data_IF_343717030229
#
_entry.id   IF_343717030229
#
_cell.length_a   1.000
_cell.length_b   1.000
_cell.length_c   1.000
_cell.angle_alpha   90.00
_cell.angle_beta   90.00
_cell.angle_gamma   90.00
#
_symmetry.space_group_name_H-M   'P 1'
#
loop_
_entity.id
_entity.type
_entity.pdbx_description
1 polymer ?
#
# COMPACT_ATOMS: atom_id res chain seq x y z
N UNK A 1 0.70 -35.29 18.35
CA UNK A 1 -0.29 -35.39 17.12
C UNK A 1 0.13 -34.38 15.78
N UNK A 2 0.92 -35.05 14.97
CA UNK A 2 0.62 -33.55 13.92
C UNK A 2 -1.05 -33.84 13.34
N UNK A 3 -2.17 -33.41 13.54
CA UNK A 3 -3.11 -33.75 12.54
C UNK A 3 -2.77 -32.91 11.47
N UNK A 4 -3.06 -33.85 10.03
CA UNK A 4 -3.05 -33.42 9.04
C UNK A 4 -3.78 -32.48 8.70
N UNK A 5 -3.35 -31.37 7.99
CA UNK A 5 -4.22 -29.84 7.61
C UNK A 5 -5.16 -30.55 7.03
N UNK A 6 -5.64 -31.58 6.00
CA UNK A 6 -6.60 -31.67 5.43
C UNK A 6 -7.61 -31.84 6.28
N UNK A 7 -7.17 -32.74 7.50
CA UNK A 7 -8.27 -33.13 8.44
C UNK A 7 -8.99 -32.53 9.51
N UNK A 8 -7.94 -31.43 9.71
CA UNK A 8 -8.21 -29.95 10.34
C UNK A 8 -9.25 -29.21 9.77
N UNK A 9 -8.74 -28.46 8.23
CA UNK A 9 -9.73 -27.73 7.51
C UNK A 9 -11.63 -28.97 7.16
N UNK A 10 -11.33 -30.08 7.20
CA UNK A 10 -12.54 -30.49 7.11
C UNK A 10 -13.40 -30.47 8.31
N UNK A 11 -13.12 -30.28 9.73
CA UNK A 11 -13.55 -29.79 11.03
C UNK A 11 -13.92 -28.72 10.66
N UNK A 12 -13.69 -27.71 10.18
CA UNK A 12 -14.27 -26.18 10.04
C UNK A 12 -15.80 -26.10 9.25
N UNK A 13 -16.04 -27.43 8.78
CA UNK A 13 -17.47 -27.32 8.21
C UNK A 13 -18.57 -27.88 9.56
N UNK A 14 -18.04 -28.17 10.43
CA UNK A 14 -19.30 -28.10 12.13
C UNK A 14 -19.10 -26.97 13.02
N UNK A 15 -20.21 -26.54 12.69
CA UNK A 15 -20.15 -25.11 13.50
C UNK A 15 -21.15 -25.99 14.97
N UNK A 16 -20.49 -25.12 16.14
CA UNK A 16 -19.63 -23.84 15.88
C UNK A 16 -18.27 -24.57 15.82
N UNK A 17 -17.36 -23.74 15.23
CA UNK A 17 -15.94 -24.62 14.96
C UNK A 17 -15.22 -24.67 16.43
N UNK A 18 -14.61 -25.73 16.79
CA UNK A 18 -13.73 -26.54 17.30
C UNK A 18 -12.76 -25.13 18.00
N UNK A 19 -12.46 -24.44 19.02
CA UNK A 19 -11.23 -24.15 19.54
C UNK A 19 -10.09 -24.65 19.24
N UNK A 20 -9.55 -26.31 19.61
CA UNK A 20 -8.86 -26.97 19.09
C UNK A 20 -8.18 -27.13 17.76
N UNK A 21 -9.34 -26.83 16.87
CA UNK A 21 -8.81 -26.92 15.67
C UNK A 21 -8.26 -25.92 15.12
N UNK A 22 -8.94 -24.54 15.52
CA UNK A 22 -8.61 -23.56 15.52
C UNK A 22 -7.22 -23.29 15.98
N UNK A 23 -6.49 -23.28 17.57
CA UNK A 23 -5.14 -23.61 17.80
C UNK A 23 -4.46 -24.95 16.71
N UNK A 24 -4.98 -25.16 16.43
CA UNK A 24 -3.97 -26.25 15.45
C UNK A 24 -3.78 -25.66 14.41
N UNK A 25 -4.20 -25.31 13.88
CA UNK A 25 -3.64 -24.49 12.25
C UNK A 25 -3.43 -23.73 12.96
N UNK A 26 -3.55 -22.53 13.88
CA UNK A 26 -3.27 -21.63 14.08
C UNK A 26 -1.27 -22.04 14.32
N UNK A 27 -1.28 -22.84 14.96
CA UNK A 27 0.48 -23.55 15.21
C UNK A 27 1.10 -24.02 14.17
N UNK A 28 0.17 -24.46 13.26
CA UNK A 28 0.60 -24.64 12.12
C UNK A 28 1.30 -23.69 10.87
N UNK A 29 0.59 -22.82 10.60
CA UNK A 29 0.77 -21.72 9.58
C UNK A 29 2.09 -21.15 10.53
N UNK A 30 1.84 -20.67 11.58
CA UNK A 30 3.21 -19.77 12.73
C UNK A 30 4.48 -20.76 12.27
N UNK A 31 4.42 -21.74 12.88
CA UNK A 31 5.46 -22.63 12.11
C UNK A 31 6.29 -22.42 11.38
N UNK A 32 5.75 -21.99 10.02
CA UNK A 32 5.98 -21.85 8.51
C UNK A 32 6.94 -20.62 8.35
N UNK A 33 8.39 -21.06 8.39
CA UNK A 33 9.35 -20.10 7.72
C UNK A 33 9.19 -19.97 6.25
N UNK A 34 9.81 -18.90 5.66
CA UNK A 34 10.51 -18.90 3.81
C UNK A 34 11.07 -19.66 3.29
N UNK A 35 12.08 -20.37 4.39
CA UNK A 35 12.53 -21.88 3.69
C UNK A 35 11.43 -23.01 3.68
N UNK A 36 10.81 -22.80 4.69
CA UNK A 36 9.90 -24.26 4.02
C UNK A 36 8.20 -23.92 3.69
N UNK A 37 7.65 -22.64 3.81
CA UNK A 37 6.87 -21.84 2.87
C UNK A 37 6.45 -22.85 1.56
N UNK A 38 7.50 -22.55 0.33
CA UNK A 38 7.24 -23.18 -0.33
C UNK A 38 6.95 -25.05 -0.80
N UNK A 39 7.37 -25.63 -0.08
CA UNK A 39 7.63 -27.00 0.03
C UNK A 39 6.21 -27.13 1.14
N UNK A 40 5.85 -26.73 1.75
CA UNK A 40 4.32 -26.53 2.38
C UNK A 40 3.19 -26.39 1.56
N UNK A 41 3.21 -25.20 0.39
CA UNK A 41 2.41 -25.05 0.19
C UNK A 41 2.20 -26.10 -1.01
N UNK A 42 3.26 -26.78 -1.74
CA UNK A 42 3.30 -27.38 -2.76
C UNK A 42 2.44 -28.69 -2.30
N UNK A 43 2.61 -29.07 -0.89
CA UNK A 43 2.16 -30.52 -0.54
C UNK A 43 0.84 -30.28 -0.05
N UNK A 44 0.14 -29.03 0.55
CA UNK A 44 -1.02 -28.73 1.20
C UNK A 44 -2.01 -28.07 0.12
N UNK A 45 -1.69 -27.71 -0.83
CA UNK A 45 -2.25 -26.91 -1.55
C UNK A 45 -3.79 -26.87 -1.26
N UNK A 46 -4.38 -28.44 -1.18
CA UNK A 46 -5.91 -28.27 -1.55
C UNK A 46 -6.34 -27.91 -0.25
N UNK A 47 -5.59 -27.91 1.06
CA UNK A 47 -6.23 -28.26 2.43
C UNK A 47 -6.16 -26.59 2.53
N UNK A 48 -5.41 -25.56 1.85
CA UNK A 48 -5.07 -24.26 1.99
C UNK A 48 -6.14 -23.56 1.34
N UNK A 49 -6.15 -23.87 0.10
CA UNK A 49 -7.13 -23.28 -1.01
C UNK A 49 -8.58 -23.95 -0.47
N UNK A 50 -9.07 -24.91 0.26
CA UNK A 50 -10.14 -24.55 0.89
C UNK A 50 -10.38 -24.51 1.64
N UNK A 51 -8.76 -24.03 2.93
CA UNK A 51 -9.17 -22.95 3.88
C UNK A 51 -9.37 -21.54 3.60
N UNK A 52 -8.61 -20.88 3.01
CA UNK A 52 -8.61 -19.36 2.45
C UNK A 52 -10.42 -19.52 1.65
N UNK A 53 -11.17 -20.26 0.80
CA UNK A 53 -12.14 -20.22 0.52
C UNK A 53 -13.55 -19.66 1.80
N UNK A 54 -13.14 -21.22 2.54
CA UNK A 54 -14.13 -21.55 4.07
C UNK A 54 -13.97 -19.72 4.74
N UNK A 55 -12.91 -19.25 4.82
CA UNK A 55 -12.08 -17.92 5.59
C UNK A 55 -13.09 -16.89 4.73
N UNK A 56 -12.59 -16.54 3.50
CA UNK A 56 -13.68 -15.52 2.48
C UNK A 56 -15.41 -15.71 2.83
N UNK A 57 -16.08 -17.24 2.89
CA UNK A 57 -16.81 -17.16 2.99
C UNK A 57 -17.76 -16.81 4.59
N UNK A 58 -16.75 -17.33 5.33
CA UNK A 58 -17.19 -16.88 6.52
C UNK A 58 -17.09 -15.47 7.40
N UNK A 59 -16.37 -14.67 6.58
CA UNK A 59 -16.51 -12.89 6.60
C UNK A 59 -17.23 -12.60 5.97
N UNK A 60 -17.68 -12.90 4.97
CA UNK A 60 -19.14 -12.55 4.12
C UNK A 60 -20.10 -12.95 4.91
N UNK A 61 -20.53 -14.14 5.95
CA UNK A 61 -21.45 -14.54 6.62
C UNK A 61 -21.45 -13.41 8.05
N UNK A 62 -22.74 -13.80 8.17
CA UNK A 62 -22.97 -13.39 9.41
C UNK A 62 -22.55 -13.26 11.25
N UNK A 63 -21.36 -12.31 11.19
CA UNK A 63 -20.27 -12.33 12.09
C UNK A 63 -20.31 -12.47 13.62
N UNK A 64 -21.85 -11.83 13.61
CA UNK A 64 -22.46 -11.87 15.13
C UNK A 64 -22.13 -13.31 16.23
N UNK A 65 -22.10 -14.24 15.40
CA UNK A 65 -21.89 -16.06 15.41
C UNK A 65 -20.41 -15.84 16.14
N UNK A 66 -19.26 -15.34 15.98
CA UNK A 66 -18.62 -16.20 16.07
C UNK A 66 -17.53 -15.29 16.33
N UNK A 67 -17.51 -13.87 16.04
CA UNK A 67 -16.27 -13.12 16.54
C UNK A 67 -16.26 -12.74 18.36
N UNK A 68 -17.28 -13.19 19.16
CA UNK A 68 -16.68 -12.67 20.36
C UNK A 68 -16.22 -13.84 21.03
N UNK A 69 -14.88 -14.69 20.38
CA UNK A 69 -14.18 -15.65 20.74
C UNK A 69 -12.63 -15.36 20.04
N UNK A 70 -12.25 -15.11 21.39
CA UNK A 70 -10.87 -14.84 21.15
C UNK A 70 -9.68 -15.54 20.01
N UNK A 71 -10.21 -16.66 19.97
CA UNK A 71 -9.19 -17.79 19.10
C UNK A 71 -9.77 -17.43 17.83
N UNK A 72 -10.79 -16.63 17.48
CA UNK A 72 -11.30 -16.75 16.30
C UNK A 72 -10.41 -15.95 15.80
N UNK A 73 -10.35 -14.06 16.85
CA UNK A 73 -9.39 -13.33 16.02
C UNK A 73 -7.69 -13.65 15.61
N UNK A 74 -7.17 -14.49 16.96
CA UNK A 74 -6.05 -14.89 16.75
C UNK A 74 -5.91 -15.74 15.63
N UNK A 75 -6.50 -16.86 15.09
CA UNK A 75 -6.80 -17.59 13.58
C UNK A 75 -6.66 -16.93 12.59
N UNK A 76 -7.61 -15.82 12.68
CA UNK A 76 -7.70 -14.66 11.04
C UNK A 76 -6.46 -13.54 11.44
N UNK A 77 -6.06 -13.49 12.31
CA UNK A 77 -4.38 -12.44 12.27
C UNK A 77 -3.52 -13.19 11.58
N UNK A 78 -3.19 -14.69 12.23
CA UNK A 78 -2.53 -15.18 12.37
C UNK A 78 -2.55 -15.97 10.25
N UNK A 79 -3.81 -16.21 9.65
CA UNK A 79 -4.08 -16.14 8.47
C UNK A 79 -3.43 -15.32 7.78
N UNK A 80 -3.94 -14.08 8.20
CA UNK A 80 -3.94 -12.65 7.36
C UNK A 80 -2.37 -12.53 7.37
N UNK A 81 -1.38 -12.72 8.21
CA UNK A 81 0.01 -12.96 8.34
C UNK A 81 0.59 -13.87 7.39
N UNK A 82 0.05 -14.80 7.65
CA UNK A 82 0.51 -16.17 6.38
C UNK A 82 0.42 -15.50 5.35
N UNK A 83 -0.54 -15.33 4.77
CA UNK A 83 -0.96 -14.50 3.40
C UNK A 83 -0.34 -13.53 3.26
N UNK A 84 0.22 -12.53 4.04
CA UNK A 84 1.18 -11.80 3.56
C UNK A 84 2.46 -12.02 3.23
N UNK A 85 2.87 -13.02 3.88
CA UNK A 85 4.16 -13.83 3.89
C UNK A 85 4.38 -14.58 2.28
N UNK A 86 2.93 -14.85 1.88
CA UNK A 86 2.86 -15.66 0.84
C UNK A 86 2.73 -14.83 -0.39
N UNK A 87 2.40 -13.42 -0.46
CA UNK A 87 2.39 -12.62 -0.97
C UNK A 87 3.98 -12.29 -1.90
N UNK A 88 4.53 -12.04 -0.27
CA UNK A 88 6.51 -11.57 -0.60
C UNK A 88 7.24 -12.20 -0.65
N UNK A 89 6.98 -13.96 -0.36
CA UNK A 89 7.62 -14.82 -0.90
C UNK A 89 8.41 -15.10 -1.92
N UNK A 90 9.52 -15.15 -2.42
CA UNK A 90 10.25 -14.83 -3.67
C UNK A 90 10.73 -16.27 -4.02
N UNK A 91 10.03 -17.70 -3.23
CA UNK A 91 10.35 -18.98 -4.29
C UNK A 91 9.76 -19.84 -4.63
N UNK A 92 9.89 -20.21 -6.06
CA UNK A 92 9.28 -21.43 -6.29
C UNK A 92 7.28 -21.46 -6.04
N UNK A 93 6.76 -20.60 -5.92
CA UNK A 93 5.51 -20.69 -6.09
C UNK A 93 5.22 -19.93 -7.14
N UNK A 94 4.51 -20.47 -7.66
CA UNK A 94 3.42 -19.78 -9.29
C UNK A 94 2.93 -18.91 -8.59
N UNK A 95 2.48 -17.55 -9.79
CA UNK A 95 1.37 -16.82 -9.24
C UNK A 95 0.22 -17.23 -9.80
N UNK A 96 0.08 -18.54 -10.22
CA UNK A 96 -1.61 -18.77 -10.18
C UNK A 96 -2.33 -19.60 -8.95
N UNK A 97 -1.02 -20.02 -8.63
CA UNK A 97 -1.12 -20.99 -6.67
C UNK A 97 -1.43 -19.64 -6.19
N UNK A 98 -0.52 -18.58 -6.11
CA UNK A 98 -1.17 -17.62 -5.59
C UNK A 98 -2.25 -16.71 -5.52
N UNK A 99 -2.56 -16.51 -6.98
CA UNK A 99 -4.54 -15.90 -6.72
C UNK A 99 -5.02 -16.43 -6.31
N UNK A 100 -4.79 -18.18 -6.61
CA UNK A 100 -5.75 -19.43 -6.37
C UNK A 100 -6.08 -19.48 -4.89
N UNK A 101 -5.06 -19.10 -3.97
CA UNK A 101 -5.15 -18.95 -2.67
C UNK A 101 -5.71 -17.29 -2.30
N UNK A 102 -5.31 -16.47 -2.53
CA UNK A 102 -5.66 -15.37 -1.99
C UNK A 102 -6.57 -14.63 -2.26
N UNK A 103 -7.30 -14.94 -3.70
CA UNK A 103 -8.52 -14.08 -4.40
C UNK A 103 -9.67 -14.96 -3.43
N UNK A 104 -10.71 -13.71 -3.83
CA UNK A 104 -12.09 -14.68 -2.93
C UNK A 104 -12.59 -14.89 -4.70
N UNK A 105 -13.84 -16.13 -4.53
CA UNK A 105 -14.36 -16.55 -5.16
C UNK A 105 -15.42 -15.46 -6.19
N UNK A 106 -15.73 -15.06 -5.18
CA UNK A 106 -17.09 -14.32 -6.04
C UNK A 106 -17.38 -13.19 -5.27
N UNK A 107 -17.56 -12.00 -6.59
CA UNK A 107 -17.89 -10.80 -6.11
C UNK A 107 -18.73 -10.22 -4.86
N UNK A 108 -20.04 -11.47 -4.68
CA UNK A 108 -21.40 -11.15 -3.35
C UNK A 108 -20.28 -11.14 -2.44
N UNK A 109 -19.02 -12.06 -1.72
CA UNK A 109 -18.11 -12.47 -0.82
C UNK A 109 -17.79 -11.21 -0.76
N UNK A 110 -17.03 -10.05 -1.05
CA UNK A 110 -16.61 -9.04 -1.17
C UNK A 110 -17.68 -8.08 -0.86
N UNK A 111 -18.90 -7.59 -1.45
CA UNK A 111 -19.62 -7.03 -1.25
C UNK A 111 -20.65 -6.94 0.26
N UNK A 112 -21.15 -8.54 0.35
CA UNK A 112 -21.16 -8.87 1.77
C UNK A 112 -20.19 -7.98 3.17
N UNK A 113 -19.12 -8.87 2.81
CA UNK A 113 -18.24 -7.89 3.74
C UNK A 113 -18.37 -6.32 3.84
N UNK A 114 -17.97 -5.52 2.84
CA UNK A 114 -18.31 -4.44 2.79
C UNK A 114 -19.83 -4.00 3.08
N UNK A 115 -21.05 -4.68 2.99
CA UNK A 115 -22.32 -4.42 3.74
C UNK A 115 -22.26 -4.35 5.46
N UNK A 116 -21.42 -5.93 6.08
CA UNK A 116 -21.34 -5.68 7.27
C UNK A 116 -20.93 -4.64 7.92
N UNK A 117 -19.76 -4.29 7.02
CA UNK A 117 -18.60 -3.01 8.07
C UNK A 117 -19.39 -1.99 7.73
N UNK A 118 -20.93 -1.88 6.78
CA UNK A 118 -21.16 -0.55 6.44
C UNK A 118 -22.61 -0.38 7.60
N UNK A 119 -23.24 -1.40 7.84
CA UNK A 119 -24.25 -1.77 8.98
C UNK A 119 -24.04 -2.20 10.45
N UNK A 120 -22.33 -2.03 10.96
CA UNK A 120 -21.97 -2.05 11.92
C UNK A 120 -22.45 -0.56 12.86
N UNK A 121 -22.96 -0.75 13.95
CA UNK A 121 -23.21 0.11 14.68
C UNK A 121 -21.95 0.58 15.96
N UNK A 122 -20.83 -0.52 16.38
CA UNK A 122 -19.81 -0.38 16.50
C UNK A 122 -18.34 0.28 15.66
N UNK A 123 -17.52 1.59 16.39
CA UNK A 123 -16.72 2.10 15.10
C UNK A 123 -15.67 1.32 15.84
N UNK A 124 -15.40 0.29 16.72
CA UNK A 124 -14.25 -0.39 17.21
C UNK A 124 -14.66 -2.18 16.79
N UNK A 125 -16.15 -2.26 15.76
CA UNK A 125 -16.02 -3.69 15.93
C UNK A 125 -15.12 -4.79 15.09
N UNK A 126 -14.70 -5.57 15.96
CA UNK A 126 -13.75 -6.35 15.33
C UNK A 126 -13.86 -7.13 14.07
N UNK A 127 -14.61 -7.03 13.42
CA UNK A 127 -15.41 -7.52 12.12
C UNK A 127 -14.49 -6.26 10.99
N UNK A 128 -14.69 -5.42 11.62
CA UNK A 128 -13.42 -4.21 10.75
C UNK A 128 -12.20 -4.25 10.85
N UNK A 129 -11.81 -4.75 11.81
CA UNK A 129 -10.05 -5.16 12.07
C UNK A 129 -10.21 -6.09 11.02
N UNK A 130 -10.51 -7.12 11.29
CA UNK A 130 -10.16 -8.43 10.33
C UNK A 130 -10.67 -8.18 9.09
N UNK A 131 -11.26 -7.58 8.64
CA UNK A 131 -11.84 -6.98 7.09
C UNK A 131 -10.61 -6.32 6.69
N UNK A 132 -10.42 -5.36 7.23
CA UNK A 132 -9.14 -4.41 7.06
C UNK A 132 -7.78 -5.51 6.77
N UNK A 133 -7.40 -6.83 7.43
CA UNK A 133 -6.02 -7.63 7.37
C UNK A 133 -6.66 -7.91 5.69
N UNK A 134 -7.11 -8.68 5.57
CA UNK A 134 -7.56 -9.48 3.68
C UNK A 134 -7.88 -8.28 3.01
N UNK A 135 -8.46 -7.17 3.03
CA UNK A 135 -7.90 -5.84 2.12
C UNK A 135 -7.01 -5.53 1.80
N UNK A 136 -6.38 -5.25 3.33
CA UNK A 136 -5.05 -4.60 3.30
C UNK A 136 -3.87 -5.97 2.02
N UNK A 137 -3.95 -7.20 2.44
CA UNK A 137 -3.54 -8.24 1.75
C UNK A 137 -3.95 -8.55 0.19
N UNK A 138 -5.06 -7.95 -0.29
CA UNK A 138 -5.67 -7.65 -1.40
C UNK A 138 -4.76 -6.54 -1.95
N UNK A 139 -4.55 -5.66 -1.48
CA UNK A 139 -3.65 -4.05 -1.93
C UNK A 139 -2.52 -4.65 -2.06
N UNK A 140 -1.87 -5.32 -1.04
CA UNK A 140 -0.61 -5.74 -1.28
C UNK A 140 -0.21 -6.54 -2.69
N UNK A 141 -0.78 -7.04 -2.55
CA UNK A 141 -0.95 -8.51 -3.53
C UNK A 141 -1.52 -7.69 -5.02
N UNK A 142 -1.89 -6.60 -5.44
CA UNK A 142 -2.75 -5.94 -6.39
C UNK A 142 -1.04 -4.85 -6.76
N UNK A 143 -0.08 -5.10 -5.98
CA UNK A 143 0.84 -3.76 -5.74
C UNK A 143 2.18 -5.22 -6.23
N UNK A 144 2.30 -6.22 -5.70
CA UNK A 144 2.95 -6.67 -6.57
C UNK A 144 2.75 -7.62 -7.61
N UNK A 145 1.28 -7.69 -8.01
CA UNK A 145 1.31 -8.09 -9.39
C UNK A 145 0.25 -7.23 -9.89
N UNK A 146 0.41 -6.15 -10.63
CA UNK A 146 -0.83 -5.10 -10.94
C UNK A 146 -1.35 -5.63 -12.35
N UNK A 147 -1.42 -6.77 -12.87
CA UNK A 147 -2.21 -6.99 -13.87
C UNK A 147 -3.66 -8.03 -13.21
N UNK A 148 -3.81 -7.68 -11.64
CA UNK A 148 -4.99 -8.25 -11.43
C UNK A 148 -5.61 -7.14 -10.71
N UNK A 149 -5.13 -5.75 -11.05
CA UNK A 149 -5.59 -4.93 -10.87
C UNK A 149 -6.95 -4.52 -12.24
N UNK A 150 -6.99 -5.59 -13.39
CA UNK A 150 -7.77 -5.50 -14.59
C UNK A 150 -8.90 -6.91 -14.25
N UNK A 151 -8.52 -7.33 -13.20
CA UNK A 151 -9.92 -8.49 -12.70
C UNK A 151 -10.93 -7.99 -12.59
N UNK A 152 -12.19 -8.87 -12.98
CA UNK A 152 -13.80 -8.17 -12.64
C UNK A 152 -14.01 -7.78 -11.53
N UNK A 153 -13.08 -8.68 -10.51
CA UNK A 153 -13.46 -8.82 -9.08
C UNK A 153 -12.54 -7.68 -8.47
N UNK A 154 -11.38 -6.83 -8.96
CA UNK A 154 -10.84 -6.18 -8.30
C UNK A 154 -11.62 -4.78 -8.91
N UNK A 155 -12.07 -4.77 -10.14
CA UNK A 155 -12.49 -3.65 -10.98
C UNK A 155 -13.72 -3.12 -9.98
N UNK A 156 -14.82 -4.37 -10.09
CA UNK A 156 -15.77 -3.80 -9.28
C UNK A 156 -16.24 -3.67 -7.77
N UNK A 157 -14.97 -4.22 -6.49
CA UNK A 157 -14.49 -4.13 -5.41
C UNK A 157 -14.10 -2.23 -5.27
N UNK A 158 -13.10 -2.15 -6.12
CA UNK A 158 -12.43 -0.68 -5.73
C UNK A 158 -13.97 0.93 -6.17
N UNK A 159 -14.63 0.17 -7.25
CA UNK A 159 -15.84 0.68 -7.65
C UNK A 159 -16.66 0.63 -6.48
N UNK A 160 -17.11 -0.11 -5.73
CA UNK A 160 -17.71 -0.42 -4.91
C UNK A 160 -17.20 0.75 -3.21
N UNK A 161 -15.48 0.34 -2.99
CA UNK A 161 -14.73 1.13 -2.31
C UNK A 161 -15.23 2.27 -2.37
N UNK A 162 -15.26 3.36 -3.53
CA UNK A 162 -15.40 4.78 -3.88
C UNK A 162 -16.46 5.01 -3.99
N UNK A 163 -17.29 4.39 -4.20
CA UNK A 163 -19.06 5.04 -4.32
C UNK A 163 -19.58 5.04 -2.69
N UNK A 164 -18.93 3.57 -1.98
CA UNK A 164 -19.48 3.38 -0.48
C UNK A 164 -18.75 4.05 0.73
N UNK A 165 -17.48 4.15 0.40
CA UNK A 165 -16.37 4.61 1.58
C UNK A 165 -15.97 5.71 1.30
N UNK A 166 -14.91 6.59 -0.21
CA UNK A 166 -14.23 7.31 0.10
C UNK A 166 -15.16 8.55 -0.59
N UNK A 167 -16.03 8.54 -1.14
CA UNK A 167 -17.08 9.63 -2.04
C UNK A 167 -18.22 9.99 -1.30
N UNK A 168 -17.83 9.83 0.34
CA UNK A 168 -18.79 9.93 1.16
C UNK A 168 -18.75 11.01 2.01
N UNK A 169 -19.77 11.66 2.67
CA UNK A 169 -19.68 12.58 3.79
C UNK A 169 -19.04 12.45 4.92
N UNK A 170 -19.54 10.57 5.57
CA UNK A 170 -18.62 9.96 6.33
C UNK A 170 -16.80 9.80 6.23
N UNK A 171 -16.36 9.65 4.83
CA UNK A 171 -14.99 10.15 5.02
C UNK A 171 -14.82 11.52 4.82
N UNK A 172 -15.50 11.92 4.46
CA UNK A 172 -15.17 13.80 4.94
C UNK A 172 -15.12 14.45 6.35
N UNK A 173 -16.08 13.60 7.06
CA UNK A 173 -15.79 13.86 8.77
C UNK A 173 -14.37 13.31 8.90
N UNK A 174 -14.11 12.04 8.64
CA UNK A 174 -13.18 11.59 9.31
C UNK A 174 -11.73 12.37 8.66
N UNK A 175 -11.71 12.76 7.64
CA UNK A 175 -10.53 13.62 7.14
C UNK A 175 -10.58 15.04 7.73
N UNK A 176 -11.92 15.81 8.11
CA UNK A 176 -12.05 16.84 9.19
C UNK A 176 -11.53 16.50 10.10
N UNK A 177 -11.57 15.56 11.31
CA UNK A 177 -10.71 14.96 11.99
C UNK A 177 -9.77 15.30 12.35
N UNK A 178 -9.12 14.58 11.22
CA UNK A 178 -7.67 14.48 11.05
C UNK A 178 -6.94 16.15 11.09
N UNK A 179 -7.62 16.60 10.35
CA UNK A 179 -7.04 18.59 10.11
C UNK A 179 -6.73 18.81 11.31
N UNK A 180 -7.53 18.04 12.69
CA UNK A 180 -6.77 18.62 14.08
C UNK A 180 -5.86 18.91 14.27
N UNK A 181 -4.89 19.76 14.99
CA UNK A 181 -3.84 19.70 16.26
C UNK A 181 -3.93 20.12 17.15
N UNK A 182 -3.57 19.67 18.12
CA UNK A 182 -2.97 17.82 18.17
C UNK A 182 -4.39 17.27 17.85
N UNK A 183 -3.73 16.19 17.40
CA UNK A 183 -5.10 15.13 16.91
C UNK A 183 -5.34 14.43 18.62
N UNK A 184 -6.62 14.11 18.48
CA UNK A 184 -7.00 13.46 19.59
C UNK A 184 -6.38 11.79 19.19
N UNK A 185 -6.09 10.75 20.10
CA UNK A 185 -5.61 9.69 19.67
C UNK A 185 -7.11 8.49 20.15
N UNK A 186 -8.38 9.29 20.46
CA UNK A 186 -9.64 8.31 20.52
C UNK A 186 -10.51 8.62 19.76
N UNK A 187 -9.84 9.43 18.52
CA UNK A 187 -10.49 9.20 16.57
C UNK A 187 -10.34 8.31 16.43
N UNK A 188 -8.75 7.55 16.31
CA UNK A 188 -8.48 5.91 15.80
C UNK A 188 -9.43 5.18 15.81
N UNK A 189 -10.47 5.06 15.17
CA UNK A 189 -11.36 3.90 15.96
C UNK A 189 -10.86 3.02 14.23
N UNK A 190 -11.60 1.96 14.69
CA UNK A 190 -10.96 0.32 13.62
C UNK A 190 -12.42 0.74 12.18
N UNK A 191 -12.99 1.40 12.57
CA UNK A 191 -14.18 2.05 11.22
C UNK A 191 -13.09 3.47 10.61
N UNK A 192 -12.56 4.40 11.23
CA UNK A 192 -11.90 5.46 10.92
C UNK A 192 -10.79 4.89 10.30
N UNK A 193 -9.93 3.67 10.92
CA UNK A 193 -8.75 3.38 10.39
C UNK A 193 -9.45 2.15 8.76
N UNK A 194 -10.13 1.89 8.64
CA UNK A 194 -10.90 0.86 7.76
C UNK A 194 -10.44 2.29 6.25
N UNK A 195 -11.84 3.21 6.98
CA UNK A 195 -11.31 4.31 5.15
C UNK A 195 -10.60 4.80 5.10
N UNK A 196 -9.64 5.39 6.32
CA UNK A 196 -8.32 6.36 6.49
C UNK A 196 -6.83 5.32 5.39
N UNK A 197 -6.70 3.95 6.01
CA UNK A 197 -6.21 3.08 5.70
C UNK A 197 -6.48 2.18 4.49
N UNK A 198 -7.39 0.99 5.01
CA UNK A 198 -7.60 0.05 4.07
C UNK A 198 -8.17 0.48 2.33
N UNK A 199 -9.32 1.51 2.64
CA UNK A 199 -10.02 1.89 1.54
C UNK A 199 -9.07 2.81 0.52
N UNK A 200 -8.65 3.68 1.06
CA UNK A 200 -7.47 4.47 0.38
C UNK A 200 -6.10 3.46 -0.26
N UNK A 201 -5.49 2.60 0.67
CA UNK A 201 -4.43 1.72 -0.04
C UNK A 201 -5.24 0.78 -1.07
N UNK A 202 -6.00 0.13 -0.88
CA UNK A 202 -6.85 -0.27 -2.11
C UNK A 202 -7.25 0.36 -3.46
N UNK A 203 -7.78 1.68 -3.13
CA UNK A 203 -7.71 2.62 -4.65
C UNK A 203 -6.22 2.97 -5.04
N UNK A 204 -5.14 3.16 -4.00
CA UNK A 204 -3.80 3.55 -4.42
C UNK A 204 -3.41 2.80 -5.20
N UNK A 205 -3.29 1.22 -4.73
CA UNK A 205 -2.91 -0.24 -5.43
C UNK A 205 -3.60 -0.12 -6.47
N UNK A 206 -4.90 0.11 -6.56
CA UNK A 206 -5.80 -0.31 -8.12
C UNK A 206 -5.51 1.00 -9.40
N UNK A 207 -5.19 2.07 -8.42
CA UNK A 207 -4.90 3.13 -9.70
C UNK A 207 -3.48 2.97 -10.24
N UNK A 208 -2.83 2.04 -9.04
CA UNK A 208 -1.27 2.07 -9.27
C UNK A 208 -1.43 1.16 -10.54
N UNK A 209 -2.07 0.00 -11.05
CA UNK A 209 -2.29 -0.66 -11.78
C UNK A 209 -2.51 -0.25 -13.02
N UNK A 210 -3.03 1.00 -13.21
CA UNK A 210 -3.45 1.36 -13.96
C UNK A 210 -4.75 1.20 -14.91
N UNK A 211 -5.77 0.99 -14.29
CA UNK A 211 -6.75 0.66 -14.78
C UNK A 211 -7.69 0.96 -16.19
N UNK A 212 -8.18 0.07 -16.68
CA UNK A 212 -9.06 0.92 -18.27
C UNK A 212 -9.83 1.80 -17.69
N UNK A 213 -10.69 1.33 -16.74
CA UNK A 213 -11.76 2.26 -16.63
C UNK A 213 -12.36 2.63 -14.83
N UNK A 214 -12.49 3.55 -14.77
CA UNK A 214 -13.12 3.84 -13.59
C UNK A 214 -14.02 5.03 -13.36
N UNK A 215 -15.37 4.83 -12.47
CA UNK A 215 -16.98 5.19 -13.05
C UNK A 215 -16.36 7.32 -12.50
N UNK A 216 -15.15 7.51 -11.68
CA UNK A 216 -15.17 8.83 -11.41
C UNK A 216 -14.07 9.26 -12.32
N UNK A 217 -14.59 10.83 -12.40
CA UNK A 217 -13.18 11.14 -13.30
C UNK A 217 -12.71 12.21 -12.06
N UNK A 218 -11.09 12.73 -12.63
CA UNK A 218 -10.50 12.88 -11.96
C UNK A 218 -10.99 14.58 -10.53
N UNK A 219 -11.58 15.33 -11.59
CA UNK A 219 -12.40 16.30 -11.21
C UNK A 219 -13.23 15.98 -10.14
N UNK A 220 -13.90 14.86 -9.86
CA UNK A 220 -14.61 14.23 -9.09
C UNK A 220 -14.27 14.12 -7.65
N UNK A 221 -13.27 13.26 -8.09
CA UNK A 221 -12.87 12.76 -6.58
C UNK A 221 -12.12 13.90 -6.25
N UNK A 222 -11.37 15.05 -6.97
CA UNK A 222 -10.41 16.34 -6.40
C UNK A 222 -11.28 17.36 -5.84
N UNK A 223 -12.51 17.06 -6.02
CA UNK A 223 -13.31 18.56 -5.69
C UNK A 223 -13.80 17.74 -4.15
N UNK A 224 -14.10 16.87 -4.07
CA UNK A 224 -14.85 15.74 -2.99
C UNK A 224 -13.67 15.72 -1.54
N UNK A 225 -12.11 15.23 -2.41
CA UNK A 225 -11.25 15.37 -0.99
C UNK A 225 -9.79 16.10 -1.15
N UNK A 226 -9.64 16.94 -2.19
CA UNK A 226 -8.17 17.75 -2.50
C UNK A 226 -8.10 18.65 -1.67
N UNK A 227 -8.87 19.61 -1.12
CA UNK A 227 -8.59 20.60 -0.33
C UNK A 227 -8.47 20.14 1.59
N UNK A 228 -9.08 19.35 1.94
CA UNK A 228 -8.80 18.33 2.94
C UNK A 228 -7.65 17.91 3.26
N UNK A 229 -7.00 17.07 2.36
CA UNK A 229 -5.92 16.56 1.59
C UNK A 229 -4.66 17.46 1.88
N UNK A 230 -4.83 18.44 0.73
CA UNK A 230 -3.57 19.21 1.02
C UNK A 230 -3.52 20.05 2.47
N UNK A 231 -4.56 20.29 3.48
CA UNK A 231 -4.80 20.87 4.86
C UNK A 231 -4.14 20.20 5.68
N UNK A 232 -4.42 18.82 5.74
CA UNK A 232 -3.61 17.83 6.10
C UNK A 232 -2.53 17.36 6.01
N UNK A 233 -1.60 17.39 5.12
CA UNK A 233 -0.52 17.09 4.74
C UNK A 233 0.31 18.67 5.13
N UNK A 234 -0.39 19.62 4.67
CA UNK A 234 0.36 20.92 5.47
C UNK A 234 0.48 20.76 7.04
N UNK A 235 -0.63 20.92 7.50
CA UNK A 235 -0.80 20.97 9.41
C UNK A 235 0.68 20.07 10.11
N UNK A 236 0.38 18.24 9.73
CA UNK A 236 1.11 17.27 10.29
C UNK A 236 2.56 17.37 9.51
N UNK A 237 3.06 17.71 8.34
CA UNK A 237 4.28 17.94 8.17
C UNK A 237 4.85 18.74 9.09
N UNK A 238 4.67 19.68 10.35
CA UNK A 238 5.51 20.10 11.01
C UNK A 238 5.66 19.52 12.32
N UNK A 239 4.68 18.26 11.92
CA UNK A 239 4.63 17.90 13.85
C UNK A 239 5.20 15.71 13.68
N UNK A 240 5.54 15.55 12.44
CA UNK A 240 6.20 14.19 11.64
C UNK A 240 6.99 13.42 13.17
N UNK A 241 7.70 14.37 13.89
CA UNK A 241 8.40 13.67 15.27
C UNK A 241 7.12 13.45 16.00
N UNK A 242 6.24 13.52 16.01
CA UNK A 242 4.85 13.04 17.09
C UNK A 242 3.69 12.15 16.95
N UNK A 243 3.64 12.42 15.34
CA UNK A 243 2.97 10.78 14.66
C UNK A 243 2.86 9.61 15.28
N UNK A 244 1.52 9.66 15.72
CA UNK A 244 1.70 7.86 16.37
C UNK A 244 1.23 7.12 14.99
N UNK A 245 1.35 5.45 15.23
CA UNK A 245 1.48 4.77 14.45
C UNK A 245 0.04 4.90 13.77
N UNK A 246 -0.91 4.83 14.58
CA UNK A 246 -2.49 5.24 13.48
C UNK A 246 -2.29 6.85 12.52
N UNK A 247 -1.97 7.92 13.18
CA UNK A 247 -1.50 8.70 12.63
C UNK A 247 -0.76 8.93 10.97
N UNK A 248 0.82 8.25 11.22
CA UNK A 248 1.58 7.90 10.34
C UNK A 248 0.57 6.86 9.47
N UNK A 249 0.32 5.94 9.50
CA UNK A 249 -0.52 5.01 8.89
C UNK A 249 -1.11 5.77 7.79
N UNK A 250 -2.94 6.82 8.54
CA UNK A 250 -3.75 7.92 7.77
C UNK A 250 -2.73 8.66 6.58
N UNK A 251 -1.60 8.98 7.16
CA UNK A 251 -0.94 9.90 5.99
C UNK A 251 -0.59 9.48 4.83
N UNK A 252 0.30 8.00 5.53
CA UNK A 252 1.07 7.21 4.57
C UNK A 252 -0.07 6.93 3.36
N UNK A 253 -1.34 6.64 4.11
CA UNK A 253 -2.27 5.85 2.72
C UNK A 253 -2.91 6.84 1.86
N UNK A 254 -2.94 7.88 2.55
CA UNK A 254 -3.79 9.52 2.41
C UNK A 254 -2.77 9.99 0.87
N UNK A 255 -1.63 9.83 0.89
CA UNK A 255 -0.21 10.58 0.27
C UNK A 255 -0.23 9.49 -0.74
N UNK A 256 0.05 7.96 -0.68
CA UNK A 256 -0.39 7.25 -1.82
C UNK A 256 -1.44 7.02 -2.52
N UNK A 257 -2.55 7.33 -2.18
CA UNK A 257 -3.39 7.06 -2.62
C UNK A 257 -4.31 8.45 -3.92
N UNK A 258 -3.73 10.15 -3.39
CA UNK A 258 -3.42 11.07 -4.14
C UNK A 258 -2.80 11.06 -5.03
N UNK A 259 -1.31 10.25 -4.72
CA UNK A 259 -0.14 10.55 -6.13
C UNK A 259 -0.80 9.41 -6.71
N UNK A 260 -1.16 8.20 -6.79
CA UNK A 260 -1.73 6.91 -7.94
C UNK A 260 -2.68 7.89 -8.51
N UNK A 261 -3.42 7.88 -7.82
CA UNK A 261 -5.34 8.64 -8.68
C UNK A 261 -4.55 9.60 -9.64
N UNK A 262 -3.53 10.79 -9.09
CA UNK A 262 -3.06 11.93 -10.11
C UNK A 262 -2.33 11.57 -11.37
N UNK A 263 -1.69 10.58 -11.26
CA UNK A 263 -0.92 9.58 -12.31
C UNK A 263 -1.86 8.24 -12.95
N UNK A 264 -2.55 7.92 -12.77
CA UNK A 264 -3.59 7.27 -13.17
C UNK A 264 -3.70 8.03 -15.13
N UNK A 265 -3.63 6.90 -15.44
CA UNK A 265 -4.29 7.28 -17.08
C UNK A 265 -2.64 8.17 -17.58
N UNK A 266 -1.25 8.01 -17.18
CA UNK A 266 -0.27 8.47 -17.55
C UNK A 266 0.25 9.66 -17.43
N UNK A 267 1.16 10.09 -17.36
CA UNK A 267 1.74 11.29 -17.16
C UNK A 267 1.38 12.86 -17.91
N UNK A 268 0.05 13.13 -17.62
CA UNK A 268 -0.07 14.25 -18.65
C UNK A 268 -0.25 15.94 -17.84
N UNK A 269 0.76 15.32 -16.12
CA UNK A 269 0.74 16.39 -15.50
C UNK A 269 -0.90 17.62 -14.97
N UNK A 270 -2.25 17.16 -15.95
CA UNK A 270 -3.19 18.16 -16.13
C UNK A 270 -4.24 17.86 -14.68
N UNK A 271 -3.76 16.52 -14.14
CA UNK A 271 -4.53 16.51 -13.02
C UNK A 271 -3.53 17.24 -11.56
N UNK A 272 -2.47 17.29 -11.87
CA UNK A 272 -1.64 18.14 -10.92
C UNK A 272 -1.96 19.73 -10.78
N UNK A 273 -2.41 20.38 -11.72
CA UNK A 273 -2.97 21.55 -11.80
C UNK A 273 -4.29 21.77 -11.12
N UNK A 274 -5.28 20.59 -11.23
CA UNK A 274 -6.11 21.07 -10.42
C UNK A 274 -6.05 21.12 -9.16
N UNK A 275 -5.31 19.85 -8.17
CA UNK A 275 -5.00 19.68 -7.09
C UNK A 275 -4.17 20.88 -6.56
N UNK A 276 -2.74 21.50 -7.37
CA UNK A 276 -2.08 22.50 -6.99
C UNK A 276 -1.89 23.11 -8.06
N UNK A 277 -3.22 23.97 -7.85
CA UNK A 277 -4.05 25.10 -8.65
C UNK A 277 -3.17 26.94 -8.82
N UNK A 278 -1.88 26.35 -7.66
CA UNK A 278 -1.09 28.02 -7.40
C UNK A 278 0.24 27.55 -7.48
N UNK A 279 1.50 28.06 -7.72
CA UNK A 279 2.44 28.04 -7.51
C UNK A 279 2.95 27.93 -5.85
N UNK A 280 2.28 28.87 -5.23
CA UNK A 280 2.34 28.95 -4.27
C UNK A 280 1.73 27.59 -3.23
N UNK A 281 0.43 27.23 -3.60
CA UNK A 281 -0.10 25.53 -3.07
C UNK A 281 1.33 24.51 -3.99
N UNK A 282 1.30 24.56 -4.37
CA UNK A 282 2.75 24.12 -5.07
C UNK A 282 4.04 23.92 -4.21
N UNK A 283 4.30 24.88 -4.21
CA UNK A 283 5.45 25.02 -2.96
C UNK A 283 5.44 24.67 -1.96
N UNK A 284 4.07 25.22 -1.37
CA UNK A 284 4.05 25.03 0.21
C UNK A 284 3.98 23.47 0.67
N UNK A 285 2.73 22.42 -0.86
CA UNK A 285 2.79 21.01 -0.69
C UNK A 285 4.37 20.14 -1.13
N UNK A 286 5.64 21.01 -1.41
CA UNK A 286 6.86 20.34 -1.68
C UNK A 286 7.21 20.76 -0.36
N UNK A 287 7.42 22.12 0.14
CA UNK A 287 7.67 22.01 1.55
C UNK A 287 7.52 20.92 3.00
N UNK A 288 6.00 21.00 2.49
CA UNK A 288 5.24 19.80 3.47
C UNK A 288 5.69 18.24 2.90
N UNK A 289 6.76 17.66 1.87
CA UNK A 289 6.54 16.45 1.61
C UNK A 289 8.12 16.23 2.13
N UNK A 290 8.66 17.60 2.09
CA UNK A 290 10.24 17.70 2.27
C UNK A 290 10.79 17.10 3.85
N UNK A 291 9.68 17.66 4.17
CA UNK A 291 9.47 18.10 6.18
C UNK A 291 9.36 16.38 6.73
N UNK A 292 8.37 15.65 5.41
CA UNK A 292 7.79 14.61 6.07
C UNK A 292 9.90 13.64 5.69
N UNK A 293 9.81 13.62 4.81
CA UNK A 293 11.16 13.17 3.80
C UNK A 293 12.39 13.03 4.76
N UNK A 294 12.65 14.26 5.59
CA UNK A 294 13.71 14.91 6.08
C UNK A 294 13.48 14.53 7.65
N UNK A 295 12.59 13.89 8.00
CA UNK A 295 12.35 13.18 9.62
C UNK A 295 12.87 11.76 9.89
N UNK A 296 14.49 12.01 10.17
CA UNK A 296 15.27 10.54 9.71
C UNK A 296 14.65 9.08 10.50
N UNK A 297 13.48 9.26 11.35
CA UNK A 297 12.97 7.97 11.85
C UNK A 297 12.29 7.11 10.49
N UNK A 298 11.64 7.78 9.98
CA UNK A 298 10.78 7.42 8.61
C UNK A 298 12.09 6.50 7.66
N UNK A 299 13.04 7.28 7.53
CA UNK A 299 14.11 6.59 6.43
C UNK A 299 15.00 5.03 7.26
N UNK A 300 14.97 5.22 8.64
CA UNK A 300 15.52 3.96 9.35
C UNK A 300 14.82 2.58 9.24
N UNK A 301 13.28 2.62 9.04
CA UNK A 301 12.61 1.75 9.02
C UNK A 301 11.93 1.52 7.44
N UNK A 302 12.62 2.10 6.41
CA UNK A 302 12.21 0.58 5.01
C UNK A 302 12.91 -0.02 5.58
N UNK A 303 12.15 -0.90 4.71
CA UNK A 303 12.24 -2.55 4.32
C UNK A 303 12.61 -2.98 2.83
N UNK A 304 12.64 -4.03 2.89
CA UNK A 304 12.92 -4.19 1.50
C UNK A 304 11.87 -4.77 0.81
N UNK A 305 11.06 -4.80 0.91
CA UNK A 305 9.19 -4.93 0.39
C UNK A 305 8.55 -4.05 0.98
N UNK A 306 7.68 -4.03 -0.02
CA UNK A 306 6.62 -2.75 0.36
C UNK A 306 5.47 -2.78 1.18
N UNK A 307 5.44 -3.55 2.84
CA UNK A 307 4.66 -3.99 3.35
C UNK A 307 4.59 -3.35 5.06
N UNK A 308 5.32 -1.80 5.14
CA UNK A 308 4.73 -1.29 6.43
C UNK A 308 4.73 0.39 5.92
N UNK A 309 4.40 0.84 6.82
CA UNK A 309 3.75 2.10 6.38
C UNK A 309 4.95 2.94 6.18
N UNK A 310 5.98 3.31 6.60
CA UNK A 310 7.22 4.23 6.57
C UNK A 310 7.70 3.43 5.35
N UNK A 311 8.04 2.75 4.58
CA UNK A 311 8.30 2.31 2.90
C UNK A 311 7.25 2.71 2.08
N UNK A 312 5.82 2.51 2.50
CA UNK A 312 4.74 3.12 1.24
C UNK A 312 4.98 4.56 1.54
N UNK A 313 4.84 5.79 2.39
CA UNK A 313 5.35 7.06 3.32
C UNK A 313 6.43 7.27 1.68
N UNK A 314 7.72 6.38 2.06
CA UNK A 314 8.97 7.54 1.52
C UNK A 314 8.45 7.19 -0.16
N UNK A 315 8.68 5.98 -0.72
CA UNK A 315 7.79 5.15 -1.94
C UNK A 315 7.04 6.58 -2.32
N UNK A 316 6.01 6.98 -1.96
CA UNK A 316 5.27 7.41 -2.30
C UNK A 316 5.47 9.42 -2.40
N UNK A 317 6.23 9.60 -1.38
CA UNK A 317 6.25 10.90 -1.15
C UNK A 317 7.58 11.37 -2.11
N UNK A 318 8.43 10.11 -1.98
CA UNK A 318 9.45 10.40 -3.43
C UNK A 318 8.98 10.30 -5.01
N UNK A 319 8.01 9.97 -4.93
CA UNK A 319 7.26 9.74 -6.53
C UNK A 319 6.66 10.56 -6.73
N UNK A 320 6.13 10.96 -5.82
CA UNK A 320 5.47 12.55 -5.91
C UNK A 320 6.36 13.67 -6.43
N UNK A 321 7.53 13.43 -5.45
CA UNK A 321 8.74 14.52 -6.05
C UNK A 321 9.06 14.29 -6.74
N UNK A 322 9.39 13.58 -7.80
CA UNK A 322 10.40 13.77 -8.83
C UNK A 322 9.32 13.99 -9.82
N UNK A 323 8.14 13.28 -9.69
CA UNK A 323 7.53 13.15 -10.89
C UNK A 323 6.75 15.21 -11.02
N UNK A 324 6.74 15.61 -9.60
CA UNK A 324 6.37 17.33 -9.54
C UNK A 324 7.80 17.82 -10.56
N UNK A 325 8.61 17.36 -10.25
CA UNK A 325 9.95 18.02 -10.70
C UNK A 325 10.01 17.54 -12.17
N UNK A 326 9.81 16.59 -12.44
CA UNK A 326 9.96 16.48 -14.18
C UNK A 326 8.40 17.04 -15.16
N UNK A 327 7.67 17.48 -14.54
CA UNK A 327 6.14 18.25 -14.83
C UNK A 327 6.53 19.75 -15.02
N UNK A 328 6.72 20.21 -14.01
CA UNK A 328 6.82 21.83 -13.51
C UNK A 328 8.32 22.35 -13.74
N UNK A 329 8.97 21.90 -14.21
CA UNK A 329 10.45 22.92 -14.36
C UNK A 329 10.80 24.03 -13.77
N UNK A 330 10.62 22.95 -12.24
CA UNK A 330 10.70 23.71 -10.92
C UNK A 330 12.21 23.28 -10.23
N UNK A 331 12.94 22.79 -10.98
CA UNK A 331 14.25 22.20 -10.36
C UNK A 331 15.09 23.33 -9.88
N UNK A 332 14.93 24.77 -9.83
CA UNK A 332 15.51 25.77 -9.27
C UNK A 332 15.07 25.89 -7.90
N UNK A 333 13.68 25.47 -7.86
CA UNK A 333 13.24 25.45 -6.29
C UNK A 333 13.77 24.40 -5.46
N UNK A 334 14.26 23.24 -5.70
CA UNK A 334 14.50 21.91 -5.35
C UNK A 334 16.11 22.72 -4.73
N UNK A 335 16.54 23.10 -5.76
CA UNK A 335 17.99 23.87 -5.35
C UNK A 335 18.47 24.81 -4.14
N UNK A 336 17.58 25.27 -3.79
CA UNK A 336 16.74 26.41 -2.89
C UNK A 336 16.94 25.46 -1.28
N UNK A 337 16.15 24.21 -1.57
CA UNK A 337 16.91 23.64 -0.15
C UNK A 337 17.75 22.96 0.27
N UNK A 338 18.54 23.51 1.30
CA UNK A 338 19.56 23.43 2.01
C UNK A 338 19.77 21.61 2.61
N UNK A 339 19.27 20.99 2.89
CA UNK A 339 19.40 19.90 3.58
C UNK A 339 18.69 19.01 2.21
N UNK A 340 17.93 18.98 1.57
CA UNK A 340 17.31 18.00 0.54
C UNK A 340 18.09 17.09 0.11
N UNK A 341 19.93 17.14 -0.81
CA UNK A 341 20.54 16.54 -1.54
C UNK A 341 21.22 15.92 -0.39
N UNK A 342 21.55 15.76 1.07
CA UNK A 342 22.10 15.01 2.02
C UNK A 342 21.55 13.78 2.15
N UNK A 343 19.63 14.48 2.63
CA UNK A 343 18.53 13.48 3.04
C UNK A 343 18.54 12.59 1.80
N UNK A 344 18.39 12.89 0.81
CA UNK A 344 18.35 11.55 -0.29
C UNK A 344 19.71 10.78 -1.04
N UNK A 345 20.81 11.70 -0.46
CA UNK A 345 21.53 10.55 -0.66
C UNK A 345 22.13 9.49 0.72
N UNK A 346 21.85 9.94 1.53
CA UNK A 346 21.43 9.11 2.50
C UNK A 346 20.63 8.05 2.26
N UNK A 347 18.76 8.41 2.29
CA UNK A 347 17.96 7.75 1.65
C UNK A 347 18.70 6.76 0.50
N UNK A 348 19.27 7.18 -0.78
CA UNK A 348 19.41 6.39 -1.48
C UNK A 348 20.39 4.90 -1.35
N UNK A 349 21.72 5.47 -0.06
CA UNK A 349 22.28 5.04 -0.29
C UNK A 349 22.07 3.41 1.27
N UNK A 350 21.44 4.06 1.74
CA UNK A 350 20.52 3.15 3.16
C UNK A 350 19.13 2.42 2.58
N UNK A 351 18.18 2.52 1.51
CA UNK A 351 17.73 1.84 1.44
C UNK A 351 17.54 0.65 1.00
N UNK A 352 16.86 -0.63 1.41
CA UNK A 352 17.10 -1.65 1.09
C UNK A 352 15.96 -2.03 -0.05
N UNK A 353 14.54 -0.81 0.10
CA UNK A 353 13.84 -1.11 -1.71
C UNK A 353 14.09 -0.57 -2.60
N UNK A 354 14.20 -0.68 -3.44
CA UNK A 354 15.20 -0.17 -4.96
C UNK A 354 14.54 0.73 -5.42
N UNK A 355 12.67 1.03 -5.31
CA UNK A 355 12.32 1.83 -6.31
C UNK A 355 12.20 3.49 -5.21
N UNK A 356 12.84 3.27 -3.94
CA UNK A 356 13.31 4.43 -3.22
C UNK A 356 14.48 4.79 -3.47
N UNK A 357 15.32 3.91 -3.82
CA UNK A 357 16.96 4.58 -4.22
C UNK A 357 16.84 5.29 -5.67
N UNK A 358 16.03 4.69 -6.54
CA UNK A 358 15.73 4.79 -7.91
C UNK A 358 15.56 6.28 -7.80
N UNK A 359 14.16 6.11 -7.11
CA UNK A 359 13.45 8.07 -6.90
C UNK A 359 14.63 9.04 -6.23
N UNK A 360 15.41 8.66 -4.95
CA UNK A 360 16.01 9.25 -4.67
C UNK A 360 17.24 9.85 -5.72
N UNK A 361 17.51 9.11 -5.93
CA UNK A 361 18.79 9.58 -7.37
C UNK A 361 18.43 9.83 -8.14
N UNK A 362 16.78 9.73 -8.85
CA UNK A 362 16.03 10.56 -10.02
C UNK A 362 16.00 11.95 -9.52
N UNK A 363 15.47 12.11 -8.50
CA UNK A 363 15.63 13.65 -7.71
C UNK A 363 16.67 14.40 -7.66
N UNK A 364 18.11 13.67 -7.01
CA UNK A 364 19.16 13.96 -7.51
C UNK A 364 19.72 14.39 -8.17
N UNK A 365 19.35 13.57 -9.39
CA UNK A 365 19.32 14.40 -10.95
C UNK A 365 19.31 14.90 -11.35
N UNK A 366 18.20 15.70 -11.00
CA UNK A 366 17.19 16.90 -11.68
C UNK A 366 17.73 18.32 -10.97
N UNK A 367 18.53 18.13 -9.63
CA UNK A 367 18.58 19.23 -8.26
C UNK A 367 19.70 19.30 -8.21
N UNK A 368 20.92 18.47 -8.42
CA UNK A 368 22.39 18.65 -8.34
C UNK A 368 22.89 19.54 -10.07
N UNK A 369 23.54 19.85 -9.57
CA UNK A 369 24.58 20.44 -10.57
C UNK A 369 25.75 19.31 -11.45
N UNK A 370 26.30 19.40 -12.43
CA UNK A 370 27.50 18.26 -12.92
C UNK A 370 28.41 17.92 -12.04
N UNK A 371 28.88 19.45 -11.20
CA UNK A 371 30.27 18.57 -11.15
C UNK A 371 29.81 18.44 -9.49
N UNK A 372 28.75 18.60 -8.71
CA UNK A 372 28.48 17.78 -7.07
C UNK A 372 28.14 16.74 -7.55
N UNK A 373 27.36 15.99 -9.03
CA UNK A 373 27.24 14.97 -9.24
C UNK A 373 28.37 13.88 -9.57
N UNK A 374 29.99 14.42 -10.29
CA UNK A 374 30.70 13.88 -10.36
C UNK A 374 31.30 13.83 -8.64
N UNK A 375 30.97 14.77 -8.47
CA UNK A 375 31.91 14.93 -6.61
C UNK A 375 31.09 13.12 -5.74
N UNK A 376 29.90 12.72 -5.89
CA UNK A 376 29.25 11.93 -5.36
C UNK A 376 29.61 10.58 -5.69
N UNK A 377 30.36 10.22 -7.00
CA UNK A 377 30.33 9.08 -7.64
C UNK A 377 29.05 8.49 -7.99
N UNK A 378 28.10 9.27 -8.28
CA UNK A 378 26.50 9.05 -8.49
C UNK A 378 27.09 7.62 -9.71
N UNK A 379 27.48 7.59 -10.92
CA UNK A 379 27.29 6.56 -11.42
C UNK A 379 27.77 5.15 -10.67
N UNK A 380 28.98 5.06 -9.92
CA UNK A 380 29.45 3.64 -9.77
C UNK A 380 27.91 3.25 -8.66
N UNK A 381 27.76 3.83 -7.73
CA UNK A 381 26.36 3.51 -6.94
C UNK A 381 25.30 2.74 -7.84
N UNK A 382 24.99 3.31 -8.87
CA UNK A 382 24.08 3.52 -9.63
C UNK A 382 23.80 2.48 -10.63
N UNK A 383 25.69 2.07 -11.04
CA UNK A 383 25.95 0.94 -11.94
C UNK A 383 25.63 -0.57 -11.20
N UNK A 384 26.15 -0.80 -9.87
CA UNK A 384 25.80 -1.75 -8.79
C UNK A 384 24.20 -2.29 -9.08
N UNK A 385 23.76 -0.74 -8.24
CA UNK A 385 22.52 -1.18 -8.15
C UNK A 385 21.39 -1.42 -9.58
N UNK A 386 22.14 -1.07 -10.50
CA UNK A 386 21.35 -1.68 -12.22
C UNK A 386 21.66 -2.98 -11.98
N UNK A 387 23.17 -3.52 -11.80
CA UNK A 387 23.19 -4.56 -12.12
C UNK A 387 22.41 -5.58 -11.10
N UNK A 388 22.20 -4.93 -10.09
CA UNK A 388 21.79 -6.00 -9.06
C UNK A 388 20.17 -6.25 -9.21
N UNK A 389 19.78 -5.05 -10.06
CA UNK A 389 18.23 -4.86 -10.24
C UNK A 389 17.72 -5.94 -11.28
N UNK A 390 18.66 -6.02 -12.17
CA UNK A 390 18.80 -6.62 -13.58
C UNK A 390 18.89 -8.36 -13.19
N UNK A 391 19.69 -8.64 -12.06
CA UNK A 391 20.02 -10.31 -12.00
C UNK A 391 18.75 -10.52 -11.16
N UNK A 392 18.29 -9.58 -10.25
CA UNK A 392 16.40 -9.82 -9.59
C UNK A 392 15.45 -10.07 -10.59
N UNK A 393 15.79 -9.34 -11.26
CA UNK A 393 14.40 -9.10 -12.69
C UNK A 393 14.49 -10.60 -13.18
N UNK A 394 15.96 -11.16 -14.06
CA UNK A 394 16.41 -12.21 -14.03
C UNK A 394 15.67 -13.59 -13.47
N UNK A 395 15.45 -13.47 -12.32
CA UNK A 395 15.68 -14.68 -11.31
C UNK A 395 13.65 -14.43 -11.01
N UNK A 396 13.17 -13.29 -11.34
CA UNK A 396 11.57 -13.37 -10.30
C UNK A 396 11.08 -12.35 -11.96
N UNK A 397 11.08 -13.09 -13.53
CA UNK A 397 10.28 -12.09 -14.16
C UNK A 397 8.61 -11.63 -14.00
N UNK A 398 8.26 -12.25 -13.20
CA UNK A 398 6.92 -12.50 -13.23
C UNK A 398 6.25 -11.11 -11.85
N UNK A 399 7.25 -10.90 -11.48
CA UNK A 399 6.97 -9.61 -10.02
C UNK A 399 7.38 -8.24 -11.08
N UNK A 400 6.87 -7.32 -10.94
CA UNK A 400 6.43 -5.90 -11.72
C UNK A 400 7.41 -4.67 -11.15
N UNK A 401 8.61 -4.89 -10.51
CA UNK A 401 9.99 -4.45 -9.57
C UNK A 401 10.85 -3.50 -11.01
N UNK A 402 10.13 -3.54 -12.60
CA UNK A 402 10.83 -3.33 -13.57
C UNK A 402 9.95 -1.68 -14.12
N UNK A 403 8.58 -1.77 -13.87
CA UNK A 403 7.60 -0.59 -14.37
C UNK A 403 7.99 0.65 -14.41
N UNK A 404 9.55 1.41 -13.63
CA UNK A 404 9.53 2.17 -13.67
C UNK A 404 10.56 2.90 -15.44
N UNK A 405 9.80 3.20 -16.40
CA UNK A 405 10.08 2.93 -17.33
C UNK A 405 11.59 3.54 -17.44
N UNK A 406 12.81 2.96 -17.93
CA UNK A 406 14.18 3.75 -18.29
C UNK A 406 14.04 4.80 -18.56
N UNK A 407 13.44 5.43 -19.74
CA UNK A 407 13.25 6.39 -20.24
C UNK A 407 12.86 7.66 -18.60
N UNK A 408 12.07 7.71 -17.46
CA UNK A 408 12.55 8.42 -16.47
C UNK A 408 13.81 8.73 -15.61
N UNK A 409 14.74 7.50 -15.75
CA UNK A 409 16.29 8.07 -15.80
C UNK A 409 17.13 8.36 -16.41
N UNK A 410 16.47 8.47 -17.88
CA UNK A 410 17.21 8.73 -18.50
C UNK A 410 16.33 9.92 -19.68
N UNK A 411 16.52 11.24 -19.07
CA UNK A 411 16.63 12.35 -19.70
C UNK A 411 17.69 12.66 -20.12
N UNK A 412 18.26 12.15 -21.25
CA UNK A 412 19.14 12.69 -21.98
C UNK A 412 18.17 13.12 -23.30
N UNK A 413 17.95 13.84 -23.60
CA UNK A 413 17.24 14.39 -24.71
C UNK A 413 17.54 13.64 -25.99
N UNK A 414 16.34 12.60 -25.89
CA UNK A 414 16.35 11.79 -27.34
C UNK A 414 14.80 12.64 -27.96
N UNK A 415 16.06 13.43 -29.59
CA UNK A 415 15.11 13.93 -30.46
C UNK A 415 14.04 12.83 -30.74
N UNK A 416 12.90 13.43 -30.56
CA UNK A 416 11.64 13.15 -31.93
C UNK A 416 10.55 14.25 -31.36
#
# INVERSE_FOLDING_TARGET
MEGNLEQLVAALNIYPISTDVLQQITMLLQSKTDEALSSFISQEYQSLFTLEHKIWQLLSEDSSRWLNDSHYSEFFQTLGSFNKSLIFNQNHITNEIKVSLIMPDTIDQIINIFKQVEQSIDDNDPLITLASLWFNNLSFFIHEYPQLGHSSIMIQMNQYIADHFILTEKFKFYLNQLRQSPVSPLIFTSRQLFYMKTCSLSLSTYFYSNPSSFDYTPDQILQNIGNEYLQIIQIHSYTAELWSTELLTCITHLIAFMRSFLWWNGEQGTKFKILLSTEKILHEYIHALIRIITYEAHSRFIMSQWINDETILMDSTLLFLINIIQTHNISWFFHSMNQLSDTLLEIAESSAYYQICLCAYGILSEILTDEHLKALKFPDNIRYFFFKMLEEAWHNPSKKYHQIPITYFLRGNFIK
#
